data_IF_609943878228
#
_entry.id   IF_609943878228
#
_cell.length_a   1.000
_cell.length_b   1.000
_cell.length_c   1.000
_cell.angle_alpha   90.00
_cell.angle_beta   90.00
_cell.angle_gamma   90.00
#
_symmetry.space_group_name_H-M   'P 1'
#
loop_
_entity.id
_entity.type
_entity.pdbx_description
1 polymer ?
#
# COMPACT_ATOMS: atom_id res chain seq x y z
N UNK A 1 -0.85 -11.51 -9.52
CA UNK A 1 -1.52 -11.54 -8.28
C UNK A 1 -0.19 -12.13 -7.06
N UNK A 2 0.21 -10.75 -6.40
CA UNK A 2 1.19 -10.98 -5.35
C UNK A 2 1.25 -12.28 -4.19
N UNK A 3 0.40 -13.45 -4.64
CA UNK A 3 0.34 -14.43 -3.51
C UNK A 3 1.88 -15.26 -3.12
N UNK A 4 2.71 -15.38 -3.13
CA UNK A 4 3.93 -15.60 -2.75
C UNK A 4 4.87 -14.86 -1.93
N UNK A 5 4.21 -13.16 -1.63
CA UNK A 5 5.24 -12.09 -1.07
C UNK A 5 4.17 -11.83 0.20
N UNK A 6 3.12 -11.68 -0.31
CA UNK A 6 1.61 -11.54 1.40
C UNK A 6 2.06 -12.21 2.45
N UNK A 7 1.70 -11.50 3.49
CA UNK A 7 1.22 -12.12 4.78
C UNK A 7 0.25 -13.40 4.27
N UNK A 8 0.60 -14.86 4.49
CA UNK A 8 -0.26 -16.11 4.67
C UNK A 8 -1.76 -15.37 4.64
N UNK A 9 -2.32 -15.23 5.69
CA UNK A 9 -4.11 -14.55 6.17
C UNK A 9 -4.09 -14.03 4.60
N UNK A 10 -3.54 -13.32 4.18
CA UNK A 10 -3.75 -11.69 3.05
C UNK A 10 -4.39 -12.73 1.95
N UNK A 11 -3.06 -13.50 1.71
CA UNK A 11 -3.19 -14.65 0.87
C UNK A 11 -4.24 -15.83 0.69
N UNK A 12 -5.13 -15.85 1.84
CA UNK A 12 -6.01 -16.99 2.46
C UNK A 12 -7.26 -16.21 2.23
N UNK A 13 -7.17 -14.72 2.44
CA UNK A 13 -8.27 -13.92 1.99
C UNK A 13 -9.18 -13.64 0.71
N UNK A 14 -7.67 -13.31 -0.52
CA UNK A 14 -7.68 -13.67 -1.62
C UNK A 14 -8.72 -14.58 -2.25
N UNK A 15 -8.11 -16.03 -1.91
CA UNK A 15 -8.50 -17.10 -2.24
C UNK A 15 -10.25 -17.58 -2.20
N UNK A 16 -10.14 -17.23 -0.69
CA UNK A 16 -11.82 -16.68 -0.32
C UNK A 16 -12.68 -15.75 -1.23
N UNK A 17 -12.24 -14.62 -1.26
CA UNK A 17 -12.87 -13.85 -2.28
C UNK A 17 -13.12 -14.29 -3.40
N UNK A 18 -11.97 -15.04 -4.37
CA UNK A 18 -12.21 -15.47 -5.53
C UNK A 18 -13.12 -16.58 -5.67
N UNK A 19 -13.12 -17.46 -4.82
CA UNK A 19 -14.29 -18.41 -4.61
C UNK A 19 -15.62 -17.47 -4.43
N UNK A 20 -16.34 -16.78 -3.51
CA UNK A 20 -17.05 -16.09 -3.25
C UNK A 20 -17.68 -14.61 -3.85
N UNK A 21 -17.16 -14.77 -5.55
CA UNK A 21 -17.73 -13.94 -6.33
C UNK A 21 -19.16 -13.84 -6.80
N UNK A 22 -19.89 -14.55 -6.21
CA UNK A 22 -21.48 -14.19 -6.51
C UNK A 22 -21.66 -13.21 -5.28
N UNK A 23 -21.59 -12.64 -4.55
CA UNK A 23 -22.30 -11.86 -3.31
C UNK A 23 -21.65 -10.45 -3.28
N UNK A 24 -22.54 -9.12 -3.69
CA UNK A 24 -22.22 -8.15 -3.23
C UNK A 24 -22.28 -7.68 -1.67
N UNK A 25 -21.11 -8.00 -0.84
CA UNK A 25 -20.94 -7.71 0.66
C UNK A 25 -20.37 -6.85 0.85
N UNK A 26 -20.72 -5.52 1.22
CA UNK A 26 -20.13 -4.16 1.49
C UNK A 26 -18.83 -3.82 1.21
N UNK A 27 -18.42 -3.01 0.82
CA UNK A 27 -16.71 -2.45 0.98
C UNK A 27 -16.52 -2.52 2.20
N UNK A 28 -15.84 -3.93 3.14
CA UNK A 28 -15.75 -3.41 4.35
C UNK A 28 -14.52 -4.33 5.22
N UNK A 29 -14.14 -4.42 3.99
CA UNK A 29 -12.60 -5.23 3.49
C UNK A 29 -11.56 -5.01 2.98
N UNK A 30 -11.44 -3.84 1.86
CA UNK A 30 -10.77 -3.01 1.91
C UNK A 30 -9.13 -3.63 1.67
N UNK A 31 -9.25 -4.93 0.83
CA UNK A 31 -8.12 -5.93 0.98
C UNK A 31 -6.80 -5.32 0.20
N UNK A 32 -7.42 -4.29 -1.18
CA UNK A 32 -6.20 -4.10 -2.01
C UNK A 32 -5.40 -2.56 -1.54
N UNK A 33 -6.61 -1.60 -0.63
CA UNK A 33 -5.78 -1.09 0.46
C UNK A 33 -4.76 -1.57 1.73
N UNK A 34 -5.41 -2.52 2.16
CA UNK A 34 -4.55 -3.06 3.23
C UNK A 34 -3.54 -3.65 3.05
N UNK A 35 -3.17 -4.06 1.53
CA UNK A 35 -2.45 -4.86 0.79
C UNK A 35 -0.95 -3.72 0.19
N UNK A 36 -1.64 -2.85 -0.05
CA UNK A 36 -0.68 -1.47 -0.71
C UNK A 36 -0.61 -1.07 0.49
N UNK A 37 -0.68 -0.62 1.77
CA UNK A 37 -0.33 -0.16 2.89
C UNK A 37 0.93 -1.46 3.20
N UNK A 38 0.61 -2.52 3.40
CA UNK A 38 1.97 -3.23 3.46
C UNK A 38 2.63 -3.48 2.63
N UNK A 39 2.95 -3.10 1.45
CA UNK A 39 3.71 -2.92 0.59
C UNK A 39 4.89 -1.81 1.05
N UNK A 40 4.05 -0.76 1.34
CA UNK A 40 4.52 0.66 1.82
C UNK A 40 5.38 0.10 3.20
N UNK A 41 4.94 -0.22 3.90
CA UNK A 41 5.41 -0.68 5.10
C UNK A 41 6.50 -1.82 5.44
N UNK A 42 7.06 -2.11 4.18
CA UNK A 42 7.86 -3.68 4.13
C UNK A 42 9.03 -3.56 2.92
N UNK A 43 10.42 -3.25 3.46
CA UNK A 43 11.32 -2.77 3.48
C UNK A 43 12.05 -4.05 2.26
N UNK A 44 11.64 -5.30 2.73
CA UNK A 44 12.23 -6.26 1.80
C UNK A 44 11.40 -6.60 0.97
N UNK A 45 10.12 -6.16 0.88
CA UNK A 45 9.35 -6.30 -0.23
C UNK A 45 9.47 -4.90 -1.41
N UNK A 46 9.93 -4.12 -0.71
CA UNK A 46 10.50 -3.48 -1.56
C UNK A 46 11.98 -3.47 -2.42
N UNK A 47 13.06 -3.81 -1.71
CA UNK A 47 14.21 -4.35 -2.49
C UNK A 47 13.86 -5.81 -3.23
N UNK A 48 12.90 -6.46 -2.91
CA UNK A 48 12.77 -7.73 -4.01
C UNK A 48 12.24 -7.78 -5.17
N UNK A 49 11.31 -6.40 -5.15
CA UNK A 49 10.28 -6.38 -6.15
C UNK A 49 10.52 -5.28 -6.93
N UNK A 50 10.96 -4.07 -5.91
CA UNK A 50 10.86 -2.33 -6.71
C UNK A 50 12.14 -2.29 -8.04
N UNK A 51 13.47 -2.88 -6.65
CA UNK A 51 14.54 -2.62 -6.67
C UNK A 51 15.36 -3.88 -7.69
N UNK A 52 15.20 -5.50 -7.27
CA UNK A 52 15.37 -6.43 -8.06
C UNK A 52 14.96 -7.02 -8.91
N UNK A 53 13.48 -6.95 -9.19
CA UNK A 53 12.67 -7.13 -9.86
C UNK A 53 12.56 -9.00 -9.84
N UNK A 54 12.68 -9.38 -8.49
CA UNK A 54 12.42 -10.62 -8.37
C UNK A 54 12.06 -11.96 -8.90
N UNK A 55 10.73 -10.87 -9.64
CA UNK A 55 9.41 -11.76 -10.20
C UNK A 55 8.62 -11.23 -11.61
N UNK A 56 9.35 -11.94 -12.87
CA UNK A 56 8.63 -11.45 -13.76
C UNK A 56 7.47 -11.12 -14.45
N UNK A 57 6.63 -11.85 -13.87
CA UNK A 57 5.02 -11.63 -12.96
C UNK A 57 4.51 -10.17 -12.19
N UNK A 58 5.58 -9.88 -11.31
CA UNK A 58 5.24 -8.41 -10.81
C UNK A 58 6.10 -7.41 -10.94
N UNK A 59 5.26 -6.63 -11.56
CA UNK A 59 6.03 -4.80 -12.30
C UNK A 59 5.64 -4.20 -10.92
N UNK A 60 6.22 -3.64 -9.95
CA UNK A 60 5.74 -3.13 -9.05
C UNK A 60 7.16 -2.07 -8.68
N UNK A 61 6.39 -0.68 -8.43
CA UNK A 61 7.51 0.04 -8.11
C UNK A 61 7.26 1.18 -7.50
N UNK A 62 8.30 1.99 -6.64
CA UNK A 62 7.53 3.73 -6.00
C UNK A 62 6.36 4.03 -6.58
N UNK A 63 6.58 4.12 -7.71
CA UNK A 63 5.04 4.86 -8.31
C UNK A 63 4.28 4.08 -8.44
N UNK A 64 3.80 2.86 -9.08
CA UNK A 64 2.69 2.18 -9.00
C UNK A 64 2.47 1.82 -7.71
N UNK A 65 2.76 1.63 -6.51
CA UNK A 65 2.57 1.44 -4.55
C UNK A 65 2.29 3.05 -4.75
N UNK A 66 2.71 3.92 -5.07
CA UNK A 66 2.45 5.29 -4.66
C UNK A 66 0.79 5.47 -5.35
N UNK A 67 0.46 5.31 -6.70
CA UNK A 67 -0.36 5.49 -7.40
C UNK A 67 -1.56 4.57 -6.83
N UNK A 68 -1.26 3.09 -6.81
CA UNK A 68 -2.71 2.15 -6.16
C UNK A 68 -2.90 2.56 -5.01
N UNK A 69 -1.65 2.96 -3.77
CA UNK A 69 -2.30 3.99 -2.50
C UNK A 69 -2.86 4.75 -2.38
N UNK A 70 -2.70 5.64 -3.06
CA UNK A 70 -3.55 6.80 -3.33
C UNK A 70 -4.67 6.97 -3.71
N UNK A 71 -5.23 6.29 -4.92
CA UNK A 71 -6.18 5.95 -5.42
C UNK A 71 -7.19 4.95 -4.45
N UNK A 72 -6.79 3.84 -4.01
CA UNK A 72 -7.52 3.42 -2.31
C UNK A 72 -7.78 3.59 -1.22
N UNK A 73 -6.58 5.05 -1.02
CA UNK A 73 -6.45 5.54 0.59
C UNK A 73 -8.04 6.79 0.09
N UNK A 74 -8.21 7.80 -0.24
CA UNK A 74 -9.05 8.40 -1.41
C UNK A 74 -10.45 7.82 -0.79
N UNK A 75 -10.66 6.83 -1.99
CA UNK A 75 -11.73 6.07 -2.06
C UNK A 75 -12.68 5.33 -0.70
N UNK A 76 -11.48 5.01 -0.05
CA UNK A 76 -11.86 4.47 1.86
C UNK A 76 -12.02 6.08 2.32
N UNK A 77 -10.98 6.74 2.05
CA UNK A 77 -11.26 7.86 3.13
C UNK A 77 -12.79 8.57 2.45
N UNK A 78 -13.41 8.30 1.85
CA UNK A 78 -14.05 9.22 1.10
C UNK A 78 -15.68 8.66 1.50
N UNK A 79 -15.33 7.13 1.27
CA UNK A 79 -16.83 6.49 2.04
C UNK A 79 -17.02 6.28 3.61
N UNK A 80 -15.91 6.47 4.63
CA UNK A 80 -15.99 6.84 5.63
C UNK A 80 -16.43 7.75 6.29
N UNK A 81 -16.38 9.29 5.25
CA UNK A 81 -17.31 10.15 5.62
C UNK A 81 -18.62 9.77 5.41
N UNK A 82 -19.02 9.37 4.11
CA UNK A 82 -20.19 8.67 3.80
C UNK A 82 -21.25 7.96 4.18
N UNK A 83 -20.26 7.28 5.58
CA UNK A 83 -20.48 6.14 6.09
C UNK A 83 -20.96 4.94 5.22
N UNK A 84 -20.62 4.77 4.45
CA UNK A 84 -20.16 3.29 3.41
C UNK A 84 -19.62 2.45 3.84
N UNK A 85 -18.52 2.96 4.92
CA UNK A 85 -17.13 2.31 5.48
C UNK A 85 -17.42 2.26 6.42
N UNK A 86 -17.38 1.06 7.60
CA UNK A 86 -16.90 1.02 8.96
C UNK A 86 -15.74 0.82 8.97
N UNK A 87 -14.89 2.20 9.85
CA UNK A 87 -13.80 1.84 10.25
C UNK A 87 -13.65 2.83 11.90
N UNK A 88 -12.67 2.56 12.75
CA UNK A 88 -12.74 3.06 13.85
C UNK A 88 -12.34 4.68 13.24
N UNK A 89 -12.25 5.97 13.98
CA UNK A 89 -11.84 6.93 13.98
C UNK A 89 -10.60 7.54 14.16
N UNK A 90 -9.51 5.66 14.95
CA UNK A 90 -8.54 5.87 14.75
C UNK A 90 -7.95 5.12 13.80
N UNK A 91 -8.60 4.94 13.15
CA UNK A 91 -8.26 4.05 11.87
C UNK A 91 -8.34 5.35 10.89
N UNK A 92 -9.07 5.36 10.82
CA UNK A 92 -9.70 7.00 9.68
C UNK A 92 -8.35 7.73 9.95
N UNK A 93 -7.80 8.34 11.31
CA UNK A 93 -6.95 9.54 11.45
C UNK A 93 -5.88 8.88 10.74
N UNK A 94 -5.23 7.45 11.01
CA UNK A 94 -3.96 7.05 11.00
C UNK A 94 -3.68 6.91 9.17
N UNK A 95 -5.02 6.49 8.85
CA UNK A 95 -5.13 5.68 7.04
C UNK A 95 -4.67 7.72 6.61
N UNK A 96 -5.68 8.59 6.86
CA UNK A 96 -5.50 9.98 6.65
C UNK A 96 -4.31 10.79 6.79
N UNK A 97 -3.39 10.55 7.64
CA UNK A 97 -2.32 11.03 7.89
C UNK A 97 -1.26 10.07 7.44
N UNK A 98 -1.03 8.63 6.97
CA UNK A 98 -0.11 8.13 6.10
C UNK A 98 -0.60 8.34 4.41
N UNK A 99 -1.67 8.64 3.85
CA UNK A 99 -2.27 9.19 2.53
C UNK A 99 -1.74 10.71 2.76
N UNK A 100 -1.69 11.60 3.87
CA UNK A 100 -1.16 13.04 3.14
C UNK A 100 0.60 12.75 3.44
N UNK A 101 0.83 11.95 4.13
CA UNK A 101 2.81 11.49 3.96
C UNK A 101 3.04 10.90 3.07
N UNK A 102 2.28 10.15 1.92
CA UNK A 102 2.87 9.83 0.95
C UNK A 102 2.54 10.61 -0.11
N UNK A 103 1.58 11.68 -0.48
CA UNK A 103 1.30 12.40 -1.05
C UNK A 103 1.99 13.69 -1.19
N UNK A 104 2.44 13.99 -0.13
CA UNK A 104 3.40 14.95 -0.06
C UNK A 104 5.13 14.39 -0.36
N UNK A 105 5.34 13.08 -0.38
CA UNK A 105 6.47 13.03 -0.21
C UNK A 105 7.02 12.80 -1.70
N UNK A 106 8.50 13.92 -1.18
CA UNK A 106 8.71 13.66 -2.87
C UNK A 106 10.43 13.55 -2.88
N UNK A 107 10.62 12.62 -3.59
CA UNK A 107 12.00 11.62 -3.56
C UNK A 107 13.55 13.21 -3.98
N UNK A 108 14.16 13.01 -3.17
CA UNK A 108 15.61 13.85 -3.91
C UNK A 108 16.86 12.90 -3.95
N UNK A 109 17.71 13.72 -5.10
CA UNK A 109 17.36 14.98 -5.76
C UNK A 109 16.19 14.92 -6.74
N UNK A 110 15.83 15.91 -7.48
CA UNK A 110 15.00 16.20 -8.81
C UNK A 110 15.87 14.93 -9.65
N UNK A 111 15.52 13.79 -9.85
CA UNK A 111 16.47 12.96 -11.17
C UNK A 111 15.16 13.32 -12.40
N UNK A 112 15.91 13.36 -13.97
CA UNK A 112 14.77 13.21 -14.86
C UNK A 112 14.29 12.53 -14.94
N UNK A 113 12.94 12.35 -15.37
CA UNK A 113 11.83 11.40 -15.75
C UNK A 113 12.73 9.87 -16.55
N UNK A 114 13.42 10.35 -17.61
CA UNK A 114 14.70 8.88 -18.21
C UNK A 114 15.28 8.47 -17.50
N UNK A 115 15.31 8.75 -16.08
CA UNK A 115 15.92 7.89 -14.85
C UNK A 115 15.22 7.15 -13.81
N UNK A 116 13.59 6.73 -14.12
CA UNK A 116 13.05 6.53 -13.04
C UNK A 116 13.15 4.68 -12.83
N UNK A 117 13.95 4.14 -13.15
CA UNK A 117 14.21 3.21 -12.75
C UNK A 117 15.34 3.24 -11.72
N UNK A 118 16.31 3.84 -11.69
CA UNK A 118 17.20 4.12 -10.88
C UNK A 118 16.83 4.83 -9.03
N UNK A 119 15.47 4.86 -9.23
CA UNK A 119 14.79 6.05 -7.77
C UNK A 119 14.70 4.88 -6.91
N UNK A 120 14.12 3.44 -7.23
CA UNK A 120 13.50 2.53 -6.54
C UNK A 120 14.62 2.48 -5.73
N UNK A 121 15.81 2.54 -5.92
CA UNK A 121 17.04 1.84 -4.82
C UNK A 121 17.21 3.27 -3.70
N UNK A 122 17.25 3.92 -4.48
CA UNK A 122 17.62 5.21 -3.79
C UNK A 122 16.36 5.68 -2.51
N UNK A 123 15.11 5.50 -2.92
CA UNK A 123 13.88 5.60 -2.30
C UNK A 123 13.77 4.58 -1.27
N UNK A 124 13.93 3.17 -1.65
CA UNK A 124 13.54 2.50 -0.47
C UNK A 124 15.06 2.83 0.84
N UNK A 125 16.04 3.65 0.42
CA UNK A 125 16.85 3.79 1.24
C UNK A 125 16.81 5.40 1.84
N UNK A 126 15.73 5.87 1.48
CA UNK A 126 15.51 7.73 1.61
C UNK A 126 15.34 7.40 3.78
N UNK A 127 16.19 8.49 4.16
CA UNK A 127 15.43 8.01 5.44
C UNK A 127 13.81 9.06 5.59
N UNK A 128 13.68 9.86 4.68
CA UNK A 128 12.02 10.46 4.89
C UNK A 128 11.33 9.16 4.05
N UNK A 129 11.67 8.48 3.34
CA UNK A 129 10.71 7.45 3.18
C UNK A 129 10.62 6.35 4.32
N UNK A 130 11.59 5.96 5.07
CA UNK A 130 11.92 5.16 5.89
C UNK A 130 10.77 5.49 7.24
N UNK A 131 10.27 6.98 7.09
CA UNK A 131 9.78 7.26 8.24
C UNK A 131 7.90 7.19 7.78
N UNK A 132 7.66 7.27 6.64
CA UNK A 132 6.65 7.07 5.92
C UNK A 132 6.31 5.67 6.33
N UNK A 133 7.57 4.17 6.44
CA UNK A 133 7.39 2.80 6.13
C UNK A 133 7.08 2.76 7.19
N UNK A 134 7.65 3.24 8.38
CA UNK A 134 7.50 3.08 10.13
C UNK A 134 5.98 3.43 10.18
N UNK A 135 5.76 4.65 10.08
CA UNK A 135 4.32 4.61 9.72
C UNK A 135 3.19 3.83 9.16
N UNK A 136 3.55 3.28 8.34
CA UNK A 136 3.05 2.91 7.46
C UNK A 136 2.57 1.43 8.11
N UNK A 137 3.94 0.75 8.90
CA UNK A 137 3.35 -0.21 9.40
C UNK A 137 2.79 -0.39 10.54
N UNK A 138 2.59 0.74 11.64
CA UNK A 138 1.69 1.09 12.93
C UNK A 138 0.34 1.28 11.97
N UNK A 139 -0.08 1.61 10.72
CA UNK A 139 -1.57 1.77 10.15
C UNK A 139 -1.45 0.59 9.67
N UNK A 140 -1.27 -0.42 9.47
CA UNK A 140 -1.31 -1.58 8.84
C UNK A 140 -1.71 -2.72 10.14
N UNK A 141 -0.99 -2.85 11.12
CA UNK A 141 -0.97 -3.20 12.43
C UNK A 141 -2.18 -2.40 12.58
N UNK A 142 -3.17 -1.26 12.58
CA UNK A 142 -4.22 -0.97 13.32
C UNK A 142 -5.36 -1.53 12.31
N UNK A 143 -5.14 -1.42 11.20
CA UNK A 143 -6.46 -1.85 9.66
C UNK A 143 -6.86 -3.25 10.33
N UNK A 144 -5.80 -4.30 11.08
CA UNK A 144 -5.89 -5.59 10.66
C UNK A 144 -6.64 -6.02 11.66
N UNK A 145 -6.57 -5.29 13.22
CA UNK A 145 -7.06 -5.90 14.02
C UNK A 145 -8.95 -5.90 14.53
#
# INVERSE_FOLDING_TARGET
MIKNYLPDWLNKKYEEKEMSSNKREKIADFLDLIQNVWCISNQDYQNRIWVQHETQDIVDSFCDTRMYFSEDAEAVLEAYEEGRVKMTDQQHKMLKKLYEMVDNYEPQPEIPFEFRRCRDQQIVNDPNWNKIRDFAKLVYEELIK
#
